data_IF_940179665056
#
_entry.id   IF_940179665056
#
_cell.length_a   1.000
_cell.length_b   1.000
_cell.length_c   1.000
_cell.angle_alpha   90.00
_cell.angle_beta   90.00
_cell.angle_gamma   90.00
#
_symmetry.space_group_name_H-M   'P 1'
#
loop_
_entity.id
_entity.type
_entity.pdbx_description
1 polymer ?
#
# COMPACT_ATOMS: atom_id res chain seq x y z
N UNK A 1 -10.48 -16.38 1.64
CA UNK A 1 -9.91 -16.64 2.99
C UNK A 1 -10.58 -15.06 3.63
N UNK A 2 -11.17 -14.96 4.95
CA UNK A 2 -11.98 -14.22 5.12
C UNK A 2 -11.34 -13.52 6.30
N UNK A 3 -11.08 -12.05 7.38
CA UNK A 3 -10.65 -11.75 8.33
C UNK A 3 -11.08 -11.59 9.51
N UNK A 4 -11.65 -12.42 10.93
CA UNK A 4 -13.10 -12.26 11.67
C UNK A 4 -12.37 -11.00 12.12
N UNK A 5 -13.38 -9.61 11.78
CA UNK A 5 -12.97 -8.29 12.34
C UNK A 5 -14.36 -8.55 13.53
N UNK A 6 -13.90 -8.21 14.65
CA UNK A 6 -15.13 -8.06 16.02
C UNK A 6 -15.33 -6.54 15.87
N UNK A 7 -16.48 -5.98 15.68
CA UNK A 7 -17.47 -5.22 15.76
C UNK A 7 -18.62 -5.37 16.64
N UNK A 8 -18.88 -4.62 18.05
CA UNK A 8 -20.19 -4.18 18.52
C UNK A 8 -21.28 -3.28 18.15
N UNK A 9 -22.13 -4.04 17.28
CA UNK A 9 -23.18 -3.52 16.85
C UNK A 9 -24.58 -4.21 18.06
N UNK A 10 -24.72 -3.33 18.79
CA UNK A 10 -25.73 -3.44 19.29
C UNK A 10 -25.24 -4.76 20.77
N UNK A 11 -24.31 -5.28 21.31
CA UNK A 11 -24.17 -6.12 21.91
C UNK A 11 -24.06 -7.66 21.28
N UNK A 12 -23.85 -7.77 19.98
CA UNK A 12 -23.75 -9.15 19.23
C UNK A 12 -22.57 -8.54 18.36
N UNK A 13 -21.54 -9.59 19.17
CA UNK A 13 -20.25 -9.76 18.45
C UNK A 13 -19.99 -10.60 17.12
N UNK A 14 -20.40 -9.44 15.60
CA UNK A 14 -20.68 -10.29 14.44
C UNK A 14 -18.82 -10.33 14.12
N UNK A 15 -18.99 -11.27 13.93
CA UNK A 15 -17.65 -11.93 12.57
C UNK A 15 -18.18 -10.74 11.55
N UNK A 16 -17.56 -9.55 11.39
CA UNK A 16 -17.51 -9.53 9.87
C UNK A 16 -16.38 -10.11 8.84
N UNK A 17 -17.05 -10.82 8.06
CA UNK A 17 -16.59 -11.40 6.98
C UNK A 17 -16.12 -10.53 6.13
N UNK A 18 -14.85 -9.30 6.49
CA UNK A 18 -14.24 -8.57 5.54
C UNK A 18 -13.28 -9.37 4.50
N UNK A 19 -13.71 -8.77 3.08
CA UNK A 19 -13.16 -9.89 2.28
C UNK A 19 -11.45 -9.84 2.57
N UNK A 20 -10.68 -10.41 2.46
CA UNK A 20 -9.09 -9.94 2.01
C UNK A 20 -8.47 -10.07 0.77
N UNK A 21 -8.59 -9.32 0.17
CA UNK A 21 -7.91 -8.59 -1.56
C UNK A 21 -6.62 -9.17 -1.45
N UNK A 22 -6.30 -9.75 -2.77
CA UNK A 22 -4.67 -9.45 -3.06
C UNK A 22 -5.07 -8.45 -4.16
N UNK A 23 -3.88 -7.25 -3.57
CA UNK A 23 -3.51 -6.32 -4.28
C UNK A 23 -2.11 -6.04 -4.68
N UNK A 24 -2.18 -5.54 -6.23
CA UNK A 24 -0.52 -5.76 -6.81
C UNK A 24 -0.55 -3.83 -6.40
N UNK A 25 0.65 -3.72 -5.96
CA UNK A 25 1.43 -2.02 -6.24
C UNK A 25 2.54 -2.44 -6.73
N UNK A 26 2.39 -1.56 -8.03
CA UNK A 26 3.22 -1.22 -9.33
C UNK A 26 4.06 -0.04 -8.96
N UNK A 27 5.73 0.19 -9.10
CA UNK A 27 5.66 0.88 -8.97
C UNK A 27 6.42 1.35 -10.57
N UNK A 28 6.56 2.96 -10.78
CA UNK A 28 7.02 2.87 -12.74
C UNK A 28 8.11 4.39 -12.07
N UNK A 29 8.48 4.23 -13.22
CA UNK A 29 9.22 5.98 -13.45
C UNK A 29 8.66 6.96 -14.23
N UNK A 30 8.36 8.19 -14.21
CA UNK A 30 7.99 9.59 -15.36
C UNK A 30 7.71 9.13 -16.62
N UNK A 31 8.71 7.81 -17.34
CA UNK A 31 8.61 7.40 -18.37
C UNK A 31 7.14 5.72 -18.48
N UNK A 32 6.73 5.89 -17.20
CA UNK A 32 5.60 4.69 -16.87
C UNK A 32 6.60 3.42 -17.13
N UNK A 33 8.01 3.37 -17.03
CA UNK A 33 8.77 2.21 -17.27
C UNK A 33 8.56 1.52 -15.67
N UNK A 34 8.67 0.26 -15.24
CA UNK A 34 8.23 -0.58 -14.09
C UNK A 34 10.04 -0.20 -13.34
N UNK A 35 10.17 -0.04 -12.37
CA UNK A 35 10.48 0.43 -11.19
C UNK A 35 11.46 -0.43 -10.53
N UNK A 36 12.28 -1.69 -11.10
CA UNK A 36 12.86 -3.10 -10.17
C UNK A 36 13.26 -3.26 -8.43
N UNK A 37 13.00 -4.18 -7.90
CA UNK A 37 13.56 -4.08 -6.75
C UNK A 37 13.65 -2.57 -5.90
N UNK A 38 12.57 -2.19 -6.03
CA UNK A 38 11.89 -1.00 -5.40
C UNK A 38 11.40 -0.93 -3.70
N UNK A 39 12.11 -0.41 -3.01
CA UNK A 39 11.78 -0.43 -1.55
C UNK A 39 11.19 -0.03 -1.20
N UNK A 40 10.49 -0.37 -0.49
CA UNK A 40 8.84 0.18 0.34
C UNK A 40 8.66 -1.13 1.92
N UNK A 41 7.71 0.36 2.54
CA UNK A 41 7.19 -0.44 3.64
C UNK A 41 5.92 -0.64 3.97
N UNK A 42 5.31 -1.48 4.52
CA UNK A 42 3.75 -1.21 4.04
C UNK A 42 3.45 -1.56 5.84
N UNK A 43 2.33 0.24 6.07
CA UNK A 43 1.69 0.05 7.56
C UNK A 43 0.24 -0.37 7.12
N UNK A 44 -0.78 -1.02 7.94
CA UNK A 44 -1.35 -2.05 7.89
C UNK A 44 -2.10 -1.89 9.39
N UNK A 45 -2.88 -1.74 9.52
CA UNK A 45 -3.96 -1.87 11.28
C UNK A 45 -2.53 -1.74 11.78
N UNK A 46 -1.81 -0.66 11.72
CA UNK A 46 -1.22 0.16 12.71
C UNK A 46 -0.11 -0.59 13.12
N UNK A 47 0.52 -1.55 11.94
CA UNK A 47 1.62 -2.61 12.46
C UNK A 47 2.52 -2.27 11.02
N UNK A 48 3.49 -1.88 10.83
CA UNK A 48 4.75 -1.79 9.94
C UNK A 48 5.43 -2.72 9.56
N UNK A 49 5.44 -3.52 8.52
CA UNK A 49 6.18 -4.45 7.64
C UNK A 49 7.80 -4.15 7.47
N UNK A 50 8.41 -5.05 7.42
CA UNK A 50 9.38 -5.07 7.47
C UNK A 50 9.60 -4.28 5.65
N UNK A 51 11.08 -3.94 5.64
CA UNK A 51 11.50 -3.68 3.93
C UNK A 51 11.11 -4.58 3.20
N UNK A 52 10.12 -4.45 1.78
CA UNK A 52 10.16 -5.15 0.91
C UNK A 52 10.39 -4.45 -0.14
N UNK A 53 10.71 -5.64 -1.25
CA UNK A 53 11.21 -5.11 -2.37
C UNK A 53 10.38 -5.35 -3.66
N UNK A 54 9.69 -4.43 -4.61
CA UNK A 54 9.44 -4.70 -6.05
C UNK A 54 9.88 -5.86 -7.26
N UNK A 55 9.69 -6.74 -7.66
CA UNK A 55 9.77 -7.62 -8.46
C UNK A 55 10.58 -6.71 -9.68
N UNK A 56 10.96 -7.97 -10.82
CA UNK A 56 11.79 -7.14 -11.45
C UNK A 56 10.88 -6.54 -12.35
N UNK A 57 9.66 -6.23 -12.44
CA UNK A 57 8.52 -6.28 -13.13
C UNK A 57 8.32 -4.46 -12.77
N UNK A 58 8.75 -4.59 -11.28
CA UNK A 58 8.41 -3.23 -10.04
C UNK A 58 6.59 -3.32 -9.95
N UNK A 59 7.24 -4.78 -9.65
CA UNK A 59 5.40 -5.05 -8.91
C UNK A 59 5.77 -6.00 -7.70
N UNK A 60 4.91 -5.36 -6.63
CA UNK A 60 4.68 -5.96 -5.38
C UNK A 60 3.60 -6.66 -4.99
N UNK A 61 2.82 -7.81 -4.45
CA UNK A 61 2.32 -8.29 -4.21
C UNK A 61 1.78 -8.20 -2.43
N UNK A 62 0.53 -7.43 -2.13
CA UNK A 62 0.54 -7.06 -0.58
C UNK A 62 -1.31 -7.62 -0.49
N UNK A 63 -1.58 -8.29 0.46
CA UNK A 63 -2.67 -8.75 1.09
C UNK A 63 -3.08 -7.60 2.03
N UNK A 64 -4.70 -7.52 1.53
CA UNK A 64 -4.94 -6.50 2.49
C UNK A 64 -6.44 -6.52 2.65
N UNK A 65 -7.49 -6.21 3.68
CA UNK A 65 -8.82 -6.19 3.89
C UNK A 65 -9.38 -5.40 2.80
N UNK A 66 -10.91 -5.28 2.56
CA UNK A 66 -11.37 -4.48 1.26
C UNK A 66 -11.73 -3.66 3.19
N UNK A 67 -12.11 -2.09 2.51
CA UNK A 67 -12.55 -1.01 3.19
C UNK A 67 -11.45 -0.41 4.74
N UNK A 68 -10.06 -1.26 4.53
CA UNK A 68 -9.16 -0.89 5.48
C UNK A 68 -7.69 0.38 5.04
N UNK A 69 -7.76 0.88 5.52
CA UNK A 69 -6.52 1.94 5.20
C UNK A 69 -4.86 1.32 5.13
N UNK A 70 -4.65 1.23 3.90
CA UNK A 70 -3.01 0.92 3.53
C UNK A 70 -1.78 1.95 3.22
N UNK A 71 -1.79 1.79 4.18
CA UNK A 71 -0.28 2.95 3.84
C UNK A 71 0.81 2.25 3.34
N UNK A 72 1.42 3.22 2.39
CA UNK A 72 2.73 2.17 1.45
C UNK A 72 4.06 3.48 1.94
N UNK A 73 5.00 2.89 2.82
CA UNK A 73 6.35 4.01 2.48
C UNK A 73 7.22 4.20 1.63
N UNK A 74 7.67 4.66 1.01
CA UNK A 74 8.51 4.80 -0.01
C UNK A 74 9.38 5.26 0.78
N UNK A 75 10.86 3.90 0.60
CA UNK A 75 12.08 3.82 1.60
C UNK A 75 13.01 4.92 0.71
N UNK A 76 13.22 4.97 -0.61
CA UNK A 76 13.66 5.81 -1.19
C UNK A 76 13.51 7.62 -1.15
N UNK A 77 12.63 7.67 -0.82
CA UNK A 77 11.89 9.35 -0.74
C UNK A 77 11.46 9.81 0.19
N UNK A 78 11.86 9.06 1.85
CA UNK A 78 10.88 8.91 2.95
C UNK A 78 9.85 9.85 2.97
N UNK A 79 9.53 9.19 2.07
CA UNK A 79 7.74 9.45 1.78
C UNK A 79 6.61 8.42 1.90
N UNK A 80 5.53 8.91 2.19
CA UNK A 80 4.35 7.91 2.14
C UNK A 80 2.96 8.62 1.09
N UNK A 81 2.49 6.83 0.74
CA UNK A 81 0.76 7.57 0.44
C UNK A 81 0.42 6.32 0.56
N UNK A 82 -1.30 6.89 1.41
CA UNK A 82 -2.07 5.98 1.98
C UNK A 82 -3.45 6.29 0.92
N UNK A 83 -4.16 4.99 0.85
CA UNK A 83 -5.74 4.78 0.45
C UNK A 83 -6.49 3.52 0.91
N UNK A 84 -7.53 3.86 0.59
CA UNK A 84 -8.46 2.81 1.26
C UNK A 84 -8.59 1.69 0.38
N UNK A 85 -8.19 -0.19 1.06
CA UNK A 85 -8.17 -0.73 -0.04
C UNK A 85 -10.23 -0.51 -0.42
N UNK A 86 -10.38 -0.70 -1.49
CA UNK A 86 -12.01 -1.50 -1.89
C UNK A 86 -12.05 -2.38 -2.24
N UNK A 87 -13.32 -2.94 -2.31
CA UNK A 87 -13.60 -4.60 -2.92
C UNK A 87 -13.23 -4.91 -4.22
N UNK A 88 -12.37 -3.88 -4.92
CA UNK A 88 -12.43 -4.06 -6.13
C UNK A 88 -11.12 -3.81 -6.31
N UNK A 89 -10.22 -3.24 -5.35
CA UNK A 89 -9.06 -3.00 -5.89
C UNK A 89 -7.88 -4.17 -6.24
N UNK A 90 -7.83 -4.32 -7.36
CA UNK A 90 -6.38 -5.07 -7.49
C UNK A 90 -5.37 -4.33 -8.24
N UNK A 91 -5.13 -3.51 -8.26
CA UNK A 91 -3.41 -2.40 -8.64
C UNK A 91 -3.58 -1.23 -8.17
N UNK A 92 -2.42 -0.72 -7.82
CA UNK A 92 -2.23 0.55 -7.31
C UNK A 92 -1.10 0.56 -8.03
N UNK A 93 -0.92 1.98 -8.52
CA UNK A 93 0.30 2.44 -9.42
C UNK A 93 0.52 3.74 -8.74
N UNK A 94 2.09 3.59 -8.14
CA UNK A 94 2.98 4.67 -7.77
C UNK A 94 3.80 5.26 -9.31
N UNK A 95 4.00 6.26 -9.07
CA UNK A 95 5.25 7.27 -9.90
C UNK A 95 6.25 7.79 -8.81
N UNK A 96 7.23 6.65 -9.03
CA UNK A 96 8.36 7.12 -8.28
C UNK A 96 9.05 8.64 -8.56
N UNK A 97 8.61 9.00 -9.43
CA UNK A 97 9.39 10.59 -10.04
C UNK A 97 8.55 11.38 -8.96
N UNK A 98 7.29 11.56 -9.08
CA UNK A 98 6.24 12.29 -8.17
C UNK A 98 7.05 12.75 -6.68
N UNK A 99 7.34 11.33 -6.27
CA UNK A 99 7.91 10.55 -4.67
C UNK A 99 8.93 11.42 -4.71
N UNK A 100 10.25 11.58 -5.39
CA UNK A 100 11.27 11.92 -5.44
C UNK A 100 11.14 13.64 -5.33
N UNK A 101 10.16 14.10 -5.87
CA UNK A 101 10.29 15.42 -6.71
C UNK A 101 10.10 16.51 -5.62
N UNK A 102 9.91 16.55 -4.21
CA UNK A 102 9.97 17.08 -3.31
C UNK A 102 11.13 17.61 -2.62
N UNK A 103 12.54 16.69 -3.12
CA UNK A 103 13.34 17.48 -2.52
C UNK A 103 14.22 18.59 -2.74
N UNK A 104 13.88 19.29 -4.20
CA UNK A 104 14.20 20.32 -4.65
C UNK A 104 12.86 21.88 -4.63
N UNK A 105 12.90 21.90 -2.99
CA UNK A 105 12.46 23.38 -2.68
C UNK A 105 12.58 24.09 -1.50
N UNK A 106 13.59 24.55 -0.96
CA UNK A 106 13.92 25.89 -0.04
C UNK A 106 14.93 25.70 0.21
N UNK A 107 15.93 25.75 0.00
CA UNK A 107 17.20 26.90 0.20
C UNK A 107 16.45 28.66 -0.53
N UNK A 108 15.96 28.84 0.58
CA UNK A 108 16.32 30.57 0.55
C UNK A 108 16.69 31.02 1.77
#
# INVERSE_FOLDING_TARGET
MAFPVTGDLNGQTKVLNVPVGTLQLKFVDKNKKPVPNYEFKTVYRGRTSDIRKANARGIAIVKALAGQQLKVIHVAANKFTSNIVTDGSTEWTYSTDKLTENTTSSAV
#
